data_IF_558619789539
#
_entry.id   IF_558619789539
#
_cell.length_a   1.000
_cell.length_b   1.000
_cell.length_c   1.000
_cell.angle_alpha   90.00
_cell.angle_beta   90.00
_cell.angle_gamma   90.00
#
_symmetry.space_group_name_H-M   'P 1'
#
loop_
_entity.id
_entity.type
_entity.pdbx_description
1 polymer ?
#
# COMPACT_ATOMS: atom_id res chain seq x y z
N UNK A 1 -1.75 -12.15 14.63
CA UNK A 1 -1.95 -13.17 13.83
C UNK A 1 -3.52 -13.74 13.09
N UNK A 2 -3.40 -14.62 12.25
CA UNK A 2 -4.56 -14.84 11.59
C UNK A 2 -4.98 -15.85 12.10
N UNK A 3 -6.77 -16.23 12.07
CA UNK A 3 -7.11 -17.22 12.48
C UNK A 3 -7.54 -17.99 11.35
N UNK A 4 -6.78 -19.84 11.60
CA UNK A 4 -6.59 -20.57 11.13
C UNK A 4 -7.83 -21.63 10.80
N UNK A 5 -8.66 -22.01 10.09
CA UNK A 5 -9.92 -22.98 9.88
C UNK A 5 -9.95 -24.15 9.64
N UNK A 6 -9.58 -25.35 10.82
CA UNK A 6 -9.10 -26.73 10.17
C UNK A 6 -10.09 -27.32 9.26
N UNK A 7 -9.35 -27.98 8.34
CA UNK A 7 -9.85 -28.72 7.16
C UNK A 7 -11.12 -29.47 7.21
N UNK A 8 -11.08 -30.05 8.43
CA UNK A 8 -12.69 -30.57 9.26
C UNK A 8 -13.44 -30.22 9.52
N UNK A 9 -13.19 -28.43 10.00
CA UNK A 9 -14.16 -27.65 10.17
C UNK A 9 -15.70 -26.99 8.91
N UNK A 10 -16.84 -27.93 9.43
CA UNK A 10 -17.75 -27.72 8.51
C UNK A 10 -18.30 -26.56 8.75
N UNK A 11 -18.35 -25.83 9.99
CA UNK A 11 -19.33 -25.33 10.83
C UNK A 11 -18.94 -23.47 10.65
N UNK A 12 -17.65 -23.39 10.55
CA UNK A 12 -17.12 -22.27 10.67
C UNK A 12 -17.10 -21.41 9.23
N UNK A 13 -17.83 -20.62 9.33
CA UNK A 13 -18.00 -19.68 8.21
C UNK A 13 -16.33 -18.68 8.36
N UNK A 14 -15.78 -18.58 7.13
CA UNK A 14 -14.66 -18.21 6.30
C UNK A 14 -14.42 -16.14 6.44
N UNK A 15 -14.70 -15.78 7.90
CA UNK A 15 -14.41 -14.12 7.69
C UNK A 15 -13.36 -13.45 7.51
N UNK A 16 -12.95 -12.14 7.54
CA UNK A 16 -11.88 -11.43 7.17
C UNK A 16 -10.83 -11.82 8.32
N UNK A 17 -11.24 -11.80 9.29
CA UNK A 17 -10.23 -12.76 10.59
C UNK A 17 -9.33 -13.68 9.86
N UNK A 18 -9.98 -14.49 9.13
CA UNK A 18 -8.85 -15.74 8.46
C UNK A 18 -8.16 -15.44 7.11
N UNK A 19 -8.17 -14.19 7.09
CA UNK A 19 -7.43 -13.91 5.76
C UNK A 19 -6.42 -13.79 6.16
N UNK A 20 -5.04 -14.38 5.35
CA UNK A 20 -3.37 -13.36 5.61
C UNK A 20 -3.37 -12.19 4.60
N UNK A 21 -2.07 -11.78 5.07
CA UNK A 21 -1.51 -10.62 4.39
C UNK A 21 -1.55 -10.45 2.98
N UNK A 22 -1.51 -12.23 2.36
CA UNK A 22 -1.16 -12.27 1.03
C UNK A 22 -2.95 -12.61 0.23
N UNK A 23 -4.23 -13.22 1.03
CA UNK A 23 -5.16 -12.52 0.48
C UNK A 23 -5.87 -11.01 0.96
N UNK A 24 -5.46 -10.62 1.57
CA UNK A 24 -5.88 -9.01 1.82
C UNK A 24 -5.24 -8.36 0.56
N UNK A 25 -3.83 -8.42 0.33
CA UNK A 25 -3.35 -8.11 -0.90
C UNK A 25 -3.94 -8.51 -2.25
N UNK A 26 -4.54 -9.28 -2.39
CA UNK A 26 -5.34 -10.01 -3.33
C UNK A 26 -6.92 -9.99 -3.18
N UNK A 27 -7.43 -9.16 -2.20
CA UNK A 27 -8.88 -8.86 -2.55
C UNK A 27 -9.36 -7.26 -3.07
N UNK A 28 -10.09 -6.38 -3.19
CA UNK A 28 -10.56 -4.96 -3.86
C UNK A 28 -9.06 -4.41 -3.51
N UNK A 29 -8.04 -4.51 -2.95
CA UNK A 29 -6.66 -3.80 -3.05
C UNK A 29 -5.86 -3.98 -4.07
N UNK A 30 -6.02 -5.15 -4.59
CA UNK A 30 -5.11 -5.72 -6.19
C UNK A 30 -6.31 -4.49 -7.41
N UNK A 31 -7.64 -4.60 -7.00
CA UNK A 31 -7.84 -4.14 -8.20
C UNK A 31 -8.00 -2.48 -7.90
N UNK A 32 -7.22 -1.49 -7.26
CA UNK A 32 -6.56 -0.44 -6.84
C UNK A 32 -5.41 -0.27 -7.47
N UNK A 33 -4.91 -1.22 -7.69
CA UNK A 33 -2.98 -1.28 -8.24
C UNK A 33 -2.36 -0.48 -7.19
N UNK A 34 -1.60 0.55 -7.98
CA UNK A 34 -0.59 1.09 -7.10
C UNK A 34 -0.89 2.40 -5.88
N UNK A 35 -2.35 2.19 -5.98
CA UNK A 35 -3.26 3.37 -4.87
C UNK A 35 -3.16 2.88 -3.44
N UNK A 36 -2.83 1.66 -3.43
CA UNK A 36 -2.91 1.02 -1.88
C UNK A 36 -2.01 0.34 -1.62
N UNK A 37 -1.18 0.79 -0.03
CA UNK A 37 -0.77 0.49 0.29
C UNK A 37 -0.51 -0.39 1.79
N UNK A 38 0.38 -1.79 2.17
CA UNK A 38 0.13 -2.20 3.68
C UNK A 38 1.06 -1.36 4.43
N UNK A 39 0.70 -0.49 5.63
CA UNK A 39 1.68 -0.37 6.43
C UNK A 39 1.46 -0.66 8.00
N UNK A 40 2.27 -0.34 8.47
CA UNK A 40 2.39 -0.68 10.23
C UNK A 40 3.10 0.17 10.75
N UNK A 41 2.36 1.44 11.17
CA UNK A 41 2.47 2.38 11.95
C UNK A 41 3.21 1.68 13.77
N UNK A 42 2.62 0.47 14.03
CA UNK A 42 3.85 -0.24 15.40
C UNK A 42 4.59 -0.21 15.01
N UNK A 43 4.95 -1.47 13.82
CA UNK A 43 6.12 -1.86 13.66
C UNK A 43 7.23 -1.21 13.06
N UNK A 44 6.58 -0.20 12.65
CA UNK A 44 7.29 0.83 11.34
C UNK A 44 7.66 0.16 10.07
N UNK A 45 6.63 -0.62 9.54
CA UNK A 45 6.74 -1.44 8.33
C UNK A 45 5.84 -0.43 7.38
N UNK A 46 6.86 -0.61 6.01
CA UNK A 46 5.99 0.21 4.81
C UNK A 46 6.48 1.50 4.96
N UNK A 47 6.69 2.67 5.97
CA UNK A 47 6.45 4.34 5.80
C UNK A 47 7.45 4.52 4.91
N UNK A 48 8.31 4.59 4.43
CA UNK A 48 9.06 4.58 3.18
C UNK A 48 8.37 4.87 1.79
N UNK A 49 7.94 3.63 1.87
CA UNK A 49 7.19 3.65 0.38
C UNK A 49 5.83 4.40 0.22
N UNK A 50 5.27 4.19 1.77
CA UNK A 50 4.22 5.36 1.67
C UNK A 50 4.40 6.66 1.44
N UNK A 51 5.60 7.35 2.06
CA UNK A 51 6.04 8.63 1.66
C UNK A 51 6.66 9.07 0.31
N UNK A 52 7.07 8.06 -0.16
CA UNK A 52 7.73 8.23 -1.46
C UNK A 52 5.95 8.13 -2.41
N UNK A 53 5.47 7.35 -2.40
CA UNK A 53 3.89 7.18 -3.07
C UNK A 53 3.31 8.67 -3.10
N UNK A 54 3.04 8.91 -1.57
CA UNK A 54 2.72 10.32 -1.65
C UNK A 54 3.44 11.62 -2.41
N UNK A 55 4.43 11.83 -2.16
CA UNK A 55 5.07 12.34 -2.98
C UNK A 55 5.64 12.99 -4.35
N UNK A 56 5.37 11.34 -4.39
CA UNK A 56 5.21 11.07 -6.37
C UNK A 56 3.71 11.03 -6.89
N UNK A 57 2.77 11.10 -6.36
CA UNK A 57 1.17 11.73 -6.16
C UNK A 57 0.59 13.23 -6.59
N UNK A 58 1.23 13.67 -5.26
CA UNK A 58 1.20 15.84 -5.07
C UNK A 58 2.31 15.76 -6.26
N UNK A 59 3.54 15.27 -6.78
CA UNK A 59 3.92 15.95 -7.63
C UNK A 59 3.60 15.82 -8.89
N UNK A 60 3.52 14.99 -9.56
CA UNK A 60 2.18 14.85 -10.74
C UNK A 60 0.98 15.35 -10.88
N UNK A 61 0.29 15.31 -10.05
CA UNK A 61 -0.45 17.26 -9.99
C UNK A 61 -0.30 18.18 -9.41
N UNK A 62 1.50 18.31 -9.26
CA UNK A 62 1.42 19.66 -9.17
C UNK A 62 2.47 19.93 -10.47
N UNK A 63 2.79 19.40 -11.43
CA UNK A 63 3.62 19.23 -12.59
C UNK A 63 2.32 19.48 -13.34
N UNK A 64 1.17 18.93 -13.36
CA UNK A 64 0.41 18.75 -14.55
C UNK A 64 -0.81 20.24 -14.08
N UNK A 65 -0.31 20.84 -12.95
CA UNK A 65 -0.95 22.38 -12.55
C UNK A 65 -0.02 23.27 -13.41
N UNK A 66 1.14 23.51 -12.81
CA UNK A 66 2.14 24.24 -13.08
C UNK A 66 3.54 23.50 -13.69
N UNK A 67 3.42 23.61 -15.08
CA UNK A 67 3.95 23.16 -15.86
C UNK A 67 5.68 23.68 -16.24
N UNK A 68 5.78 25.06 -15.45
CA UNK A 68 6.56 25.47 -15.93
C UNK A 68 7.35 25.73 -13.73
N UNK A 69 8.13 24.65 -13.66
CA UNK A 69 8.33 24.58 -12.12
C UNK A 69 9.70 24.20 -11.95
N UNK A 70 10.95 24.37 -11.37
CA UNK A 70 11.72 23.75 -10.86
C UNK A 70 11.57 22.83 -9.75
N UNK A 71 11.42 21.91 -9.86
CA UNK A 71 11.26 20.75 -8.37
C UNK A 71 12.04 21.20 -7.52
N UNK A 72 12.48 21.44 -6.17
CA UNK A 72 13.11 21.89 -5.13
C UNK A 72 14.06 20.06 -4.95
N UNK A 73 13.39 18.60 -5.72
CA UNK A 73 14.03 17.77 -5.62
C UNK A 73 14.03 16.69 -7.09
N UNK A 74 15.29 16.50 -7.74
CA UNK A 74 14.96 15.98 -8.88
C UNK A 74 14.45 14.16 -9.36
N UNK A 75 14.22 13.83 -9.85
CA UNK A 75 13.53 12.44 -10.29
C UNK A 75 14.24 11.33 -9.14
N UNK A 76 15.76 11.71 -8.76
CA UNK A 76 15.89 10.44 -8.30
C UNK A 76 16.68 10.78 -6.66
N UNK A 77 15.33 10.55 -6.33
CA UNK A 77 15.98 10.63 -4.63
C UNK A 77 16.26 9.52 -4.12
N UNK A 78 16.33 8.31 -5.04
CA UNK A 78 16.67 7.10 -4.61
C UNK A 78 18.31 6.81 -4.45
N UNK A 79 18.92 7.78 -5.12
CA UNK A 79 20.35 7.72 -5.94
C UNK A 79 21.21 8.16 -4.73
N UNK A 80 20.88 8.82 -3.25
CA UNK A 80 21.70 9.20 -2.23
C UNK A 80 21.12 8.14 -0.89
#
# INVERSE_FOLDING_TARGET
EHETIDEDDLVTERTGRHFTINDWKHTWMEKVGDRAIFISALNKENLDEFRKRVYDEVRDIHVTRFPYNNFLYPEHLDEY
#
